data_IF_385280824130
#
_entry.id   IF_385280824130
#
_cell.length_a   1.000
_cell.length_b   1.000
_cell.length_c   1.000
_cell.angle_alpha   90.00
_cell.angle_beta   90.00
_cell.angle_gamma   90.00
#
_symmetry.space_group_name_H-M   'P 1'
#
loop_
_entity.id
_entity.type
_entity.pdbx_description
1 polymer ?
#
# COMPACT_ATOMS: atom_id res chain seq x y z
N UNK A 1 -21.07 -15.03 4.57
CA UNK A 1 -20.16 -13.74 3.98
C UNK A 1 -19.76 -13.85 3.39
N UNK A 2 -19.79 -13.36 2.30
CA UNK A 2 -19.00 -13.23 0.62
C UNK A 2 -17.80 -12.19 1.33
N UNK A 3 -16.69 -12.55 1.12
CA UNK A 3 -15.81 -11.41 1.01
C UNK A 3 -15.49 -10.47 0.03
N UNK A 4 -15.50 -9.56 -0.10
CA UNK A 4 -15.09 -8.23 -0.66
C UNK A 4 -13.72 -8.35 -1.53
N UNK A 5 -13.55 -8.19 -2.72
CA UNK A 5 -11.92 -8.10 -3.26
C UNK A 5 -11.22 -6.47 -2.49
N UNK A 6 -10.39 -6.40 -1.89
CA UNK A 6 -9.66 -6.17 -0.93
C UNK A 6 -8.43 -4.51 -2.26
N UNK A 7 -7.56 -5.75 -3.03
CA UNK A 7 -7.18 -5.19 -4.31
C UNK A 7 -7.58 -4.29 -4.96
N UNK A 8 -7.17 -3.13 -5.02
CA UNK A 8 -7.88 -1.86 -6.02
C UNK A 8 -8.22 -1.09 -5.14
N UNK A 9 -8.48 -1.00 -3.78
CA UNK A 9 -9.54 -0.56 -2.93
C UNK A 9 -8.76 0.96 -2.46
N UNK A 10 -9.18 1.93 -2.98
CA UNK A 10 -8.32 3.47 -2.95
C UNK A 10 -7.73 3.23 -0.67
N UNK A 11 -6.96 3.75 -0.99
CA UNK A 11 -6.28 4.18 0.64
C UNK A 11 -6.49 5.75 1.03
N UNK A 12 -6.94 6.32 1.48
CA UNK A 12 -7.18 7.46 2.36
C UNK A 12 -7.02 7.61 3.46
N UNK A 13 -5.93 8.73 3.51
CA UNK A 13 -4.56 9.10 4.92
C UNK A 13 -6.28 9.86 6.01
N UNK A 14 -5.58 10.25 7.31
CA UNK A 14 -6.29 11.13 8.11
C UNK A 14 -6.88 12.03 7.63
N UNK A 15 -5.86 12.83 6.81
CA UNK A 15 -5.53 14.38 6.41
C UNK A 15 -6.65 14.32 4.65
N UNK A 16 -6.87 13.23 4.90
CA UNK A 16 -7.64 12.87 3.39
C UNK A 16 -7.16 13.25 2.10
N UNK A 17 -6.10 12.63 2.43
CA UNK A 17 -5.35 12.74 1.02
C UNK A 17 -5.24 11.22 0.76
N UNK A 18 -5.48 11.20 -0.89
CA UNK A 18 -5.50 10.03 -1.70
C UNK A 18 -3.93 9.35 -1.62
N UNK A 19 -3.20 8.30 -1.24
CA UNK A 19 -2.21 7.53 -0.93
C UNK A 19 -2.40 7.33 -2.14
N UNK A 20 -3.42 5.75 -2.75
CA UNK A 20 -2.63 5.04 -3.83
C UNK A 20 -3.87 3.96 -3.90
N UNK A 21 -3.45 2.76 -3.90
CA UNK A 21 -4.29 1.29 -3.86
C UNK A 21 -3.84 0.59 -3.11
N UNK A 22 -4.64 -0.61 -2.76
CA UNK A 22 -4.32 -2.31 -2.25
C UNK A 22 -3.95 -2.84 -3.23
N UNK A 23 -2.28 -3.43 -3.29
CA UNK A 23 -1.63 -3.86 -3.89
C UNK A 23 -1.64 -5.43 -3.70
N UNK A 24 -1.62 -5.72 -2.48
CA UNK A 24 -1.45 -6.64 -1.75
C UNK A 24 -1.35 -6.69 -0.23
N UNK A 25 -1.57 -8.01 0.59
CA UNK A 25 -1.11 -8.28 1.70
C UNK A 25 -0.58 -9.16 2.69
N UNK A 26 -0.24 -8.93 4.11
CA UNK A 26 0.74 -9.53 4.58
C UNK A 26 0.04 -10.36 5.28
N UNK A 27 0.27 -11.27 5.89
CA UNK A 27 -0.37 -12.52 6.91
C UNK A 27 0.51 -13.31 8.07
N UNK A 28 0.14 -13.52 9.04
CA UNK A 28 1.26 -14.49 9.96
C UNK A 28 0.12 -15.81 9.64
N UNK A 29 1.08 -17.02 9.29
CA UNK A 29 0.86 -18.14 8.51
C UNK A 29 0.41 -18.79 10.06
N UNK A 30 1.17 -18.66 11.15
CA UNK A 30 0.68 -19.20 12.53
C UNK A 30 -0.48 -18.59 13.36
N UNK A 31 -0.64 -17.17 13.11
CA UNK A 31 -2.08 -16.38 13.92
C UNK A 31 -3.28 -16.48 12.79
N UNK A 32 -2.62 -16.69 11.16
CA UNK A 32 -3.81 -16.85 9.80
C UNK A 32 -4.18 -15.16 10.46
N UNK A 33 -3.49 -14.02 10.84
CA UNK A 33 -3.95 -12.73 11.01
C UNK A 33 -3.28 -11.96 9.61
N UNK A 34 -3.95 -10.89 9.23
CA UNK A 34 -3.09 -9.91 8.18
C UNK A 34 -2.69 -9.11 9.23
N UNK A 35 -1.36 -9.04 8.81
CA UNK A 35 0.01 -7.76 9.97
C UNK A 35 0.17 -6.94 9.06
N UNK A 36 -0.13 -6.53 7.72
CA UNK A 36 0.26 -5.52 6.80
C UNK A 36 -0.50 -5.09 5.88
N UNK A 37 -0.33 -3.83 4.91
CA UNK A 37 -1.35 -4.03 3.47
C UNK A 37 -0.40 -3.30 2.72
N UNK A 38 0.44 -3.78 1.61
CA UNK A 38 0.68 -3.28 0.62
C UNK A 38 0.14 -2.22 -0.36
N UNK A 39 0.66 -1.21 -0.53
CA UNK A 39 -0.30 0.19 -0.48
C UNK A 39 0.40 0.86 -1.97
N UNK A 40 0.17 0.44 -3.00
CA UNK A 40 0.67 1.34 -4.05
C UNK A 40 0.68 2.51 -4.30
N UNK A 41 1.81 3.23 -4.36
CA UNK A 41 1.10 5.11 -4.15
C UNK A 41 1.46 5.35 -5.38
N UNK A 42 -0.25 6.14 -5.43
CA UNK A 42 -0.48 6.95 -7.19
C UNK A 42 0.77 7.90 -6.94
N UNK A 43 0.44 8.83 -8.27
CA UNK A 43 1.65 9.89 -8.88
C UNK A 43 1.66 11.45 -7.66
N UNK A 44 0.58 11.82 -7.53
CA UNK A 44 0.55 12.48 -6.31
C UNK A 44 0.97 12.13 -5.02
N UNK A 45 0.79 11.50 -4.69
CA UNK A 45 1.06 11.14 -3.36
C UNK A 45 2.70 11.10 -3.60
N UNK A 46 3.26 10.08 -4.29
CA UNK A 46 4.54 10.01 -4.24
C UNK A 46 5.61 11.72 -4.90
N UNK A 47 4.60 12.45 -5.58
CA UNK A 47 5.19 13.77 -5.78
C UNK A 47 5.37 14.42 -3.88
N UNK A 48 4.51 14.76 -3.45
CA UNK A 48 3.87 15.65 -2.20
C UNK A 48 4.68 15.15 -1.56
N UNK A 49 5.00 13.58 -1.06
CA UNK A 49 5.94 13.10 -0.06
C UNK A 49 7.53 13.16 -0.57
N UNK A 50 7.97 13.83 -1.65
CA UNK A 50 8.95 13.76 -2.41
C UNK A 50 9.72 12.81 -2.38
N UNK A 51 9.52 11.84 -2.76
CA UNK A 51 10.18 10.68 -3.02
C UNK A 51 10.25 10.35 -4.66
N UNK A 52 11.15 9.72 -4.73
CA UNK A 52 11.87 9.64 -6.71
C UNK A 52 11.18 8.79 -7.10
N UNK A 53 9.72 8.99 -8.10
CA UNK A 53 9.70 7.96 -9.07
C UNK A 53 10.49 7.13 -9.90
N UNK A 54 10.19 5.93 -9.57
CA UNK A 54 10.90 5.64 -10.25
C UNK A 54 10.77 5.32 -12.02
N UNK A 55 11.75 5.09 -12.45
CA UNK A 55 11.55 5.39 -14.55
C UNK A 55 10.79 4.17 -14.81
N UNK A 56 10.40 3.05 -13.89
CA UNK A 56 9.72 1.78 -14.40
C UNK A 56 9.55 1.26 -12.81
N UNK A 57 8.28 0.33 -12.90
CA UNK A 57 7.49 -0.02 -12.00
C UNK A 57 6.92 1.09 -11.19
N UNK A 58 6.40 0.36 -9.92
CA UNK A 58 5.65 0.71 -8.92
C UNK A 58 6.20 1.17 -7.51
N UNK A 59 5.98 2.24 -6.82
CA UNK A 59 6.56 2.40 -5.99
C UNK A 59 5.16 1.88 -4.52
N UNK A 60 5.66 0.90 -3.66
CA UNK A 60 4.81 -0.13 -3.01
C UNK A 60 5.28 0.51 -1.37
N UNK A 61 4.38 1.08 -0.37
CA UNK A 61 4.41 1.10 0.83
C UNK A 61 3.63 0.22 1.45
N UNK A 62 4.56 -0.61 2.66
CA UNK A 62 4.02 -1.24 3.49
C UNK A 62 3.38 -1.04 4.62
N UNK A 63 2.07 -0.90 5.37
CA UNK A 63 0.77 -0.44 6.00
C UNK A 63 1.18 -1.43 7.36
N UNK A 64 1.49 -1.66 8.60
CA UNK A 64 0.75 -2.15 9.65
C UNK A 64 -0.77 -2.04 9.41
N UNK A 65 -1.49 -3.19 9.28
CA UNK A 65 -2.63 -3.54 9.92
C UNK A 65 -3.36 -2.34 11.00
N UNK A 66 -2.58 -1.95 12.16
CA UNK A 66 -2.84 -0.77 13.05
C UNK A 66 -3.10 0.19 12.41
N UNK A 67 -2.84 0.78 11.41
CA UNK A 67 -2.60 2.11 10.51
C UNK A 67 -4.16 2.03 10.47
N UNK A 68 -5.02 1.01 10.02
CA UNK A 68 -5.94 1.42 9.62
C UNK A 68 -7.44 1.83 10.65
N UNK A 69 -7.97 2.80 10.00
CA UNK A 69 -9.33 3.19 11.31
C UNK A 69 -10.52 2.34 10.70
N UNK A 70 -11.06 2.41 9.47
CA UNK A 70 -11.76 1.83 8.81
C UNK A 70 -12.00 1.31 7.45
N UNK A 71 -12.21 0.15 7.63
CA UNK A 71 -12.49 -1.24 6.00
C UNK A 71 -13.69 -0.56 5.37
N UNK A 72 -13.87 -0.50 4.24
CA UNK A 72 -15.46 -0.06 3.57
C UNK A 72 -14.92 -0.12 1.96
N UNK A 73 -15.62 0.84 1.45
CA UNK A 73 -15.85 1.02 -0.14
C UNK A 73 -13.86 1.83 -0.48
N UNK A 74 -13.42 1.90 0.68
CA UNK A 74 -12.31 2.92 0.53
C UNK A 74 -11.46 2.55 2.21
N UNK A 75 -10.71 2.11 2.51
CA UNK A 75 -9.25 2.50 3.35
C UNK A 75 -9.19 3.30 3.85
N UNK A 76 -9.51 3.86 5.47
CA UNK A 76 -9.22 5.12 5.55
C UNK A 76 -8.37 4.75 6.99
N UNK A 77 -7.11 5.02 6.86
CA UNK A 77 -5.99 5.40 7.75
C UNK A 77 -6.22 6.32 9.28
N UNK A 78 -5.47 6.21 10.17
CA UNK A 78 -5.95 6.79 11.20
C UNK A 78 -4.30 7.75 11.31
N UNK A 79 -3.28 7.90 10.48
CA UNK A 79 -2.11 8.65 10.16
C UNK A 79 -2.71 9.47 8.75
N UNK A 80 -1.55 10.62 9.24
CA UNK A 80 -1.67 11.75 8.02
C UNK A 80 -0.42 10.79 7.29
N UNK A 81 -0.30 12.02 5.98
CA UNK A 81 0.14 11.60 4.68
C UNK A 81 2.06 11.76 5.15
N UNK A 82 2.25 12.58 5.75
CA UNK A 82 3.22 12.50 6.32
C UNK A 82 3.81 11.55 7.59
N UNK A 83 2.80 11.19 8.10
CA UNK A 83 3.33 10.05 9.20
C UNK A 83 3.57 9.02 8.34
N UNK A 84 2.73 8.78 7.25
CA UNK A 84 3.41 7.59 6.28
C UNK A 84 4.78 7.63 5.88
N UNK A 85 4.86 8.52 5.21
CA UNK A 85 6.02 9.22 4.65
C UNK A 85 7.20 8.55 5.60
N UNK A 86 7.23 8.62 6.84
CA UNK A 86 8.57 7.91 7.81
C UNK A 86 8.74 6.59 7.87
N UNK A 87 7.14 6.19 7.80
CA UNK A 87 7.11 4.93 7.75
C UNK A 87 8.35 4.11 6.66
N UNK A 88 9.35 3.67 7.24
CA UNK A 88 10.68 3.38 6.97
C UNK A 88 10.01 2.08 4.96
N UNK A 89 10.97 3.21 4.09
CA UNK A 89 10.55 2.43 3.06
C UNK A 89 11.02 0.98 2.81
N UNK A 90 10.07 0.26 1.99
CA UNK A 90 10.64 -0.63 1.69
C UNK A 90 10.59 -0.81 0.05
N UNK A 91 11.41 -0.48 -0.73
CA UNK A 91 11.38 0.00 -2.00
C UNK A 91 11.01 -1.39 -2.62
N UNK A 92 10.32 -1.98 -3.24
CA UNK A 92 9.84 -3.63 -3.71
C UNK A 92 10.13 -3.08 -5.17
N UNK A 93 11.40 -3.06 -5.77
CA UNK A 93 11.25 -2.67 -7.43
C UNK A 93 10.73 -4.27 -8.06
N UNK A 94 9.65 -4.20 -8.74
CA UNK A 94 9.12 -5.36 -9.28
C UNK A 94 9.93 -5.95 -10.60
N UNK A 95 10.91 -6.47 -10.47
CA UNK A 95 11.58 -7.11 -11.49
C UNK A 95 10.75 -8.75 -11.90
N UNK A 96 10.21 -8.17 -12.87
CA UNK A 96 9.41 -9.17 -13.60
C UNK A 96 10.44 -9.72 -14.68
N UNK A 97 11.41 -10.43 -14.58
CA UNK A 97 12.16 -11.47 -15.19
C UNK A 97 11.26 -12.16 -15.50
N UNK A 98 10.32 -12.28 -16.99
CA UNK A 98 10.05 -13.04 -17.58
C UNK A 98 11.01 -14.00 -18.03
N UNK A 99 11.47 -14.90 -17.60
CA UNK A 99 12.02 -16.13 -17.68
C UNK A 99 11.34 -17.07 -18.49
N UNK A 100 11.70 -17.18 -20.08
CA UNK A 100 10.37 -17.60 -21.17
C UNK A 100 12.02 -18.91 -21.46
N UNK A 101 12.01 -19.67 -21.16
CA UNK A 101 12.70 -20.55 -21.45
C UNK A 101 11.21 -21.60 -21.87
N UNK A 102 11.82 -21.74 -23.75
CA UNK A 102 11.23 -22.72 -24.08
C UNK A 102 11.95 -22.18 -25.74
#
# INVERSE_FOLDING_TARGET
MKTKNMIGLKVITLDAQNLGEIDGVHADINTWKITDLDVKLNREAIKEMGLKKPKLGALIVCIPITYVKRFGDVITLNHTQEDIKNLKESTTTQNNKTSSDS
#
